data_IF_360551701459
#
_entry.id   IF_360551701459
#
_cell.length_a   1.000
_cell.length_b   1.000
_cell.length_c   1.000
_cell.angle_alpha   90.00
_cell.angle_beta   90.00
_cell.angle_gamma   90.00
#
_symmetry.space_group_name_H-M   'P 1'
#
loop_
_entity.id
_entity.type
_entity.pdbx_description
1 polymer ?
#
# COMPACT_ATOMS: atom_id res chain seq x y z
N UNK A 1 15.18 -7.02 12.20
CA UNK A 1 13.44 -7.75 11.60
C UNK A 1 12.82 -6.92 10.57
N UNK A 2 13.31 -7.62 9.12
CA UNK A 2 12.82 -7.89 8.48
C UNK A 2 11.67 -8.18 8.30
N UNK A 3 10.54 -7.81 7.83
CA UNK A 3 9.27 -8.11 7.67
C UNK A 3 8.99 -8.85 6.46
N UNK A 4 10.28 -9.87 5.97
CA UNK A 4 9.64 -10.96 4.87
C UNK A 4 8.49 -11.95 4.96
N UNK A 5 7.38 -11.97 4.31
CA UNK A 5 6.34 -12.73 3.97
C UNK A 5 6.93 -14.60 3.59
N UNK A 6 7.83 -14.64 3.18
CA UNK A 6 8.40 -15.91 2.96
C UNK A 6 9.70 -16.35 3.33
N UNK A 7 9.78 -17.05 3.47
CA UNK A 7 11.20 -17.78 3.87
C UNK A 7 12.36 -18.22 2.74
N UNK A 8 11.89 -18.25 1.96
CA UNK A 8 12.76 -17.91 0.41
C UNK A 8 12.42 -17.17 -0.41
N UNK A 9 13.36 -15.76 -0.95
CA UNK A 9 12.94 -14.70 -1.73
C UNK A 9 13.11 -15.36 -2.91
N UNK A 10 13.64 -16.05 -3.27
CA UNK A 10 14.29 -16.20 -4.79
C UNK A 10 13.56 -17.34 -5.39
N UNK A 11 12.64 -17.73 -4.84
CA UNK A 11 11.55 -18.86 -5.47
C UNK A 11 10.85 -18.16 -6.52
N UNK A 12 10.68 -18.55 -7.74
CA UNK A 12 9.25 -17.61 -8.81
C UNK A 12 7.83 -18.05 -8.38
N UNK A 13 8.02 -18.81 -7.71
CA UNK A 13 6.50 -19.41 -6.78
C UNK A 13 6.23 -17.90 -6.22
N UNK A 14 7.00 -17.55 -5.37
CA UNK A 14 6.14 -16.32 -4.25
C UNK A 14 5.77 -15.26 -5.39
N UNK A 15 6.37 -14.74 -6.58
CA UNK A 15 5.56 -13.94 -7.92
C UNK A 15 4.20 -13.88 -8.11
N UNK A 16 4.11 -15.24 -8.22
CA UNK A 16 2.65 -15.87 -8.62
C UNK A 16 1.64 -15.85 -7.25
N UNK A 17 2.16 -16.08 -6.11
CA UNK A 17 1.62 -16.12 -4.99
C UNK A 17 0.98 -14.66 -4.84
N UNK A 18 2.02 -13.63 -4.75
CA UNK A 18 1.31 -12.42 -5.01
C UNK A 18 0.96 -11.41 -5.83
N UNK A 19 0.78 -12.17 -7.30
CA UNK A 19 0.43 -11.76 -8.02
C UNK A 19 -1.47 -11.94 -7.98
N UNK A 20 -1.36 -13.14 -7.55
CA UNK A 20 -2.74 -13.89 -7.55
C UNK A 20 -3.27 -13.37 -5.92
N UNK A 21 -2.36 -12.99 -4.62
CA UNK A 21 -2.89 -12.29 -3.58
C UNK A 21 -3.58 -10.67 -4.42
N UNK A 22 -2.97 -10.06 -5.38
CA UNK A 22 -3.73 -9.04 -5.31
C UNK A 22 -4.72 -8.64 -6.08
N UNK A 23 -4.67 -9.94 -7.19
CA UNK A 23 -6.03 -10.24 -7.84
C UNK A 23 -7.56 -10.69 -6.68
N UNK A 24 -7.19 -11.26 -5.44
CA UNK A 24 -8.08 -11.46 -4.59
C UNK A 24 -7.73 -10.36 -3.88
N UNK A 25 -7.32 -9.37 -3.15
CA UNK A 25 -7.33 -8.14 -2.46
C UNK A 25 -8.37 -7.18 -3.44
N UNK A 26 -7.97 -7.10 -4.71
CA UNK A 26 -8.80 -6.30 -5.64
C UNK A 26 -10.59 -6.84 -5.66
N UNK A 27 -10.77 -8.23 -5.98
CA UNK A 27 -12.05 -9.21 -5.68
C UNK A 27 -12.55 -8.76 -4.41
N UNK A 28 -12.06 -8.60 -3.69
CA UNK A 28 -12.32 -8.26 -1.88
C UNK A 28 -13.21 -6.80 -2.11
N UNK A 29 -12.43 -6.18 -2.66
CA UNK A 29 -13.01 -4.83 -2.74
C UNK A 29 -14.04 -4.39 -3.60
N UNK A 30 -14.29 -5.13 -4.37
CA UNK A 30 -15.33 -5.51 -5.38
C UNK A 30 -16.03 -5.54 -4.50
N UNK A 31 -16.46 -6.84 -3.94
CA UNK A 31 -17.37 -7.08 -3.35
C UNK A 31 -17.55 -6.64 -2.20
N UNK A 32 -16.88 -5.85 -1.24
CA UNK A 32 -17.35 -5.10 -0.74
C UNK A 32 -18.12 -3.49 -0.93
N UNK A 33 -17.35 -3.38 -2.10
CA UNK A 33 -18.20 -2.00 -3.05
C UNK A 33 -19.65 -2.76 -3.44
N UNK A 34 -19.98 -4.59 -3.70
CA UNK A 34 -21.34 -4.64 -4.22
C UNK A 34 -21.95 -5.00 -3.09
N UNK A 35 -21.35 -5.30 -1.69
CA UNK A 35 -22.31 -5.66 -0.67
C UNK A 35 -22.45 -4.17 0.24
N UNK A 36 -22.04 -3.45 0.21
CA UNK A 36 -22.00 -2.24 1.58
C UNK A 36 -22.31 -1.12 0.70
N UNK A 37 -21.81 -0.64 -0.54
CA UNK A 37 -22.08 1.00 -1.20
C UNK A 37 -21.03 1.47 -1.07
N UNK A 38 -21.55 3.00 -1.36
CA UNK A 38 -20.08 4.18 -1.43
C UNK A 38 -19.56 4.10 -0.28
N UNK A 39 -20.48 4.01 0.87
CA UNK A 39 -20.01 4.85 1.99
C UNK A 39 -18.67 3.59 2.71
N UNK A 40 -19.42 2.31 2.77
CA UNK A 40 -18.30 1.40 2.84
C UNK A 40 -17.09 1.57 2.44
N UNK A 41 -16.81 1.88 1.13
CA UNK A 41 -15.61 2.18 1.02
C UNK A 41 -15.10 3.66 1.25
N UNK A 42 -15.68 4.26 1.30
CA UNK A 42 -15.33 5.61 2.16
C UNK A 42 -14.23 5.51 2.92
N UNK A 43 -15.02 4.83 4.19
CA UNK A 43 -14.42 4.45 5.37
C UNK A 43 -13.04 3.46 5.17
N UNK A 44 -13.34 2.35 4.91
CA UNK A 44 -11.93 1.46 4.44
C UNK A 44 -11.10 1.91 3.90
N UNK A 45 -11.16 3.04 2.83
CA UNK A 45 -9.76 3.64 1.93
C UNK A 45 -9.32 4.61 3.42
N UNK A 46 -10.16 5.66 3.95
CA UNK A 46 -9.92 6.42 4.91
C UNK A 46 -8.96 5.31 6.07
N UNK A 47 -9.86 4.04 6.52
CA UNK A 47 -8.59 3.26 7.19
C UNK A 47 -7.46 3.16 6.74
N UNK A 48 -7.59 2.52 5.47
CA UNK A 48 -6.26 1.84 4.64
C UNK A 48 -5.47 3.10 4.94
N UNK A 49 -5.83 4.53 4.23
CA UNK A 49 -4.71 5.34 3.95
C UNK A 49 -3.71 6.01 5.36
N UNK A 50 -5.10 6.09 6.72
CA UNK A 50 -4.39 6.17 7.93
C UNK A 50 -3.30 5.13 8.16
N UNK A 51 -3.98 3.66 8.20
CA UNK A 51 -2.73 3.04 8.99
C UNK A 51 -1.56 3.03 8.07
N UNK A 52 -1.67 3.27 6.86
CA UNK A 52 -0.62 2.94 6.20
C UNK A 52 0.54 4.21 6.19
N UNK A 53 -0.07 5.22 5.68
CA UNK A 53 0.58 6.33 6.50
C UNK A 53 1.42 6.44 7.95
N UNK A 54 0.41 6.30 9.31
CA UNK A 54 1.50 6.06 9.69
C UNK A 54 2.18 4.93 10.14
N UNK A 55 1.90 3.77 9.18
CA UNK A 55 3.26 2.70 9.60
C UNK A 55 4.40 3.29 8.83
N UNK A 56 4.37 3.80 7.77
CA UNK A 56 5.18 4.21 7.33
C UNK A 56 6.02 5.33 7.94
N UNK A 57 5.59 6.30 8.32
CA UNK A 57 6.24 7.40 9.31
C UNK A 57 6.66 6.99 10.52
N UNK A 58 5.80 5.97 11.09
CA UNK A 58 6.82 4.93 12.35
C UNK A 58 7.89 4.70 11.77
N UNK A 59 8.26 3.37 11.19
CA UNK A 59 9.00 2.83 10.13
C UNK A 59 10.30 3.96 9.94
N UNK A 60 9.90 5.29 9.39
CA UNK A 60 10.79 6.33 9.37
C UNK A 60 11.80 6.93 10.31
N UNK A 61 10.61 6.89 11.48
CA UNK A 61 11.33 7.73 12.84
C UNK A 61 11.62 6.98 13.86
N UNK A 62 11.38 5.26 13.92
CA UNK A 62 12.20 4.90 14.37
C UNK A 62 13.82 4.60 14.28
N UNK A 63 14.08 4.86 12.51
CA UNK A 63 15.62 5.14 12.39
C UNK A 63 16.97 6.14 13.27
N UNK A 64 15.80 7.11 13.84
CA UNK A 64 16.43 8.45 14.10
C UNK A 64 15.87 8.17 16.30
N UNK A 65 15.25 7.83 16.20
CA UNK A 65 14.45 8.30 17.66
C UNK A 65 14.27 6.92 18.41
N UNK A 66 14.14 6.52 19.26
CA UNK A 66 13.69 6.05 20.66
C UNK A 66 12.50 5.61 20.27
N UNK A 67 12.49 3.67 20.50
CA UNK A 67 10.71 3.60 20.07
C UNK A 67 9.65 3.96 20.27
N UNK A 68 9.64 4.29 21.60
CA UNK A 68 8.20 5.35 22.62
C UNK A 68 8.49 6.72 22.27
N UNK A 69 9.56 7.28 21.69
CA UNK A 69 9.29 8.86 21.07
C UNK A 69 8.40 8.82 19.30
N UNK A 70 9.33 7.74 18.82
CA UNK A 70 8.67 7.56 17.50
C UNK A 70 7.18 7.06 17.40
N UNK A 71 6.97 6.16 18.43
CA UNK A 71 5.23 5.72 18.65
C UNK A 71 4.48 7.03 18.69
N UNK A 72 4.65 7.74 19.75
CA UNK A 72 4.56 9.04 20.32
C UNK A 72 4.19 10.01 19.08
N UNK A 73 5.40 10.32 18.30
CA UNK A 73 5.04 11.31 17.12
C UNK A 73 4.36 11.16 15.98
N UNK A 74 4.64 9.56 15.75
CA UNK A 74 4.18 9.02 13.96
C UNK A 74 2.92 8.94 14.70
N UNK A 75 2.13 8.92 15.87
CA UNK A 75 0.57 8.99 16.35
C UNK A 75 0.09 10.52 15.58
N UNK A 76 1.19 11.39 16.60
CA UNK A 76 0.74 13.21 16.55
C UNK A 76 0.86 13.53 14.99
N UNK A 77 1.78 13.09 14.16
CA UNK A 77 1.93 13.68 12.75
C UNK A 77 1.15 12.94 11.72
N UNK A 78 0.68 11.57 11.97
CA UNK A 78 -0.28 11.10 11.58
C UNK A 78 -1.99 11.73 11.54
N UNK A 79 -2.06 11.75 12.67
CA UNK A 79 -3.08 12.70 13.16
C UNK A 79 -3.42 13.71 12.32
N UNK A 80 -2.17 14.67 12.97
CA UNK A 80 -2.12 16.28 11.79
C UNK A 80 -2.37 16.10 10.79
N UNK A 81 -1.89 15.29 9.72
CA UNK A 81 -2.06 15.32 8.45
C UNK A 81 -3.01 14.97 8.03
N UNK A 82 -3.13 14.09 8.47
CA UNK A 82 -4.96 13.54 7.92
C UNK A 82 -6.34 14.09 8.66
N UNK A 83 -5.99 14.74 9.38
CA UNK A 83 -6.97 15.84 9.99
C UNK A 83 -7.08 16.92 8.72
N UNK A 84 -5.74 17.45 8.69
CA UNK A 84 -5.36 18.66 7.61
C UNK A 84 -6.12 18.21 6.14
N UNK A 85 -5.56 16.66 5.41
CA UNK A 85 -6.52 16.30 4.29
C UNK A 85 -8.03 16.51 3.97
N UNK A 86 -8.57 15.75 5.27
CA UNK A 86 -10.04 15.48 5.42
C UNK A 86 -10.96 16.54 5.69
N UNK A 87 -10.28 17.70 6.46
CA UNK A 87 -11.16 18.76 6.41
C UNK A 87 -10.71 19.73 5.17
N UNK A 88 -9.85 19.94 4.77
CA UNK A 88 -9.45 20.45 3.44
C UNK A 88 -8.54 20.17 2.52
N UNK A 89 -9.23 19.04 1.87
CA UNK A 89 -8.31 18.39 1.04
C UNK A 89 -7.93 19.48 -0.38
N UNK A 90 -7.04 19.93 -0.20
CA UNK A 90 -6.01 20.87 -1.11
C UNK A 90 -5.43 19.54 -1.87
N UNK A 91 -5.32 19.66 -3.11
CA UNK A 91 -4.88 18.59 -3.86
C UNK A 91 -3.69 18.54 -3.94
N UNK A 92 -2.65 19.63 -3.23
CA UNK A 92 -0.98 19.52 -2.98
C UNK A 92 -1.21 18.61 -1.52
N UNK A 93 -1.78 18.15 -0.86
CA UNK A 93 -1.88 17.96 0.52
C UNK A 93 -2.18 16.34 0.13
N UNK A 94 -3.45 15.92 -0.87
CA UNK A 94 -3.48 14.72 -1.39
C UNK A 94 -1.99 13.73 -1.88
N UNK A 95 -1.91 14.84 -2.82
CA UNK A 95 -0.35 14.40 -3.48
C UNK A 95 0.85 13.80 -2.79
N UNK A 96 0.88 14.73 -1.92
CA UNK A 96 2.64 14.40 -0.99
C UNK A 96 1.81 13.02 -0.09
N UNK A 97 0.64 12.97 0.56
CA UNK A 97 0.55 11.98 1.40
C UNK A 97 0.30 10.38 0.15
N UNK A 98 0.02 10.76 -1.15
CA UNK A 98 -0.21 9.47 -1.95
C UNK A 98 1.25 9.04 -2.54
N UNK A 99 2.26 10.18 -2.31
CA UNK A 99 3.90 9.64 -2.64
C UNK A 99 4.31 9.20 -1.49
N UNK A 100 4.31 9.67 -0.41
CA UNK A 100 4.93 9.34 0.78
C UNK A 100 4.14 7.81 0.82
N UNK A 101 3.02 7.50 0.84
CA UNK A 101 2.43 6.09 0.92
C UNK A 101 3.00 5.35 -0.24
N UNK A 102 3.04 5.67 -1.14
CA UNK A 102 3.50 4.99 -2.62
C UNK A 102 4.44 4.62 -2.77
N UNK A 103 5.31 5.69 -1.96
CA UNK A 103 6.82 4.81 -1.63
C UNK A 103 7.46 4.46 -0.74
N UNK A 104 6.65 4.28 0.45
CA UNK A 104 6.66 3.06 1.17
C UNK A 104 6.33 1.46 0.88
N UNK A 105 4.95 1.95 0.33
CA UNK A 105 4.59 0.36 -0.29
C UNK A 105 5.94 -0.15 -1.32
N UNK A 106 6.12 0.74 -2.35
CA UNK A 106 7.43 0.53 -3.40
C UNK A 106 8.73 -0.14 -2.11
N UNK A 107 8.66 0.39 -1.31
CA UNK A 107 10.09 -0.57 -0.36
C UNK A 107 9.47 -1.61 0.60
N UNK A 108 8.67 -1.61 1.09
CA UNK A 108 7.55 -2.76 1.33
C UNK A 108 8.08 -3.88 0.33
N UNK A 109 7.25 -4.03 -0.99
CA UNK A 109 7.75 -4.55 -2.00
C UNK A 109 8.83 -5.08 -2.16
N UNK A 110 9.52 -3.78 -2.58
CA UNK A 110 11.07 -4.22 -3.31
C UNK A 110 11.91 -5.09 -1.86
N UNK A 111 11.72 -4.85 -0.67
CA UNK A 111 12.42 -5.34 0.19
C UNK A 111 11.83 -7.11 0.04
N UNK A 112 10.94 -6.94 -0.11
CA UNK A 112 9.97 -8.80 -0.54
C UNK A 112 10.17 -9.11 -1.56
N UNK A 113 10.85 -8.55 -2.84
CA UNK A 113 10.93 -9.36 -3.49
C UNK A 113 12.21 -9.33 -4.73
N UNK A 114 12.48 -10.54 -4.38
CA UNK A 114 14.11 -10.63 -5.66
C UNK A 114 13.83 -10.08 -6.97
N UNK A 115 15.08 -9.56 -7.44
CA UNK A 115 15.23 -9.23 -9.29
C UNK A 115 14.62 -9.73 -9.97
N UNK A 116 14.41 -11.53 -9.81
CA UNK A 116 14.07 -12.18 -10.71
C UNK A 116 12.51 -11.79 -10.67
N UNK A 117 11.58 -12.55 -9.52
CA UNK A 117 10.72 -12.29 -9.14
C UNK A 117 9.95 -11.17 -9.32
N UNK A 118 10.43 -10.13 -9.33
CA UNK A 118 9.74 -8.92 -9.50
C UNK A 118 9.80 -8.33 -11.06
N UNK A 119 10.49 -8.87 -11.53
CA UNK A 119 10.39 -8.46 -13.49
C UNK A 119 9.40 -9.49 -13.77
N UNK A 120 9.10 -10.93 -13.61
CA UNK A 120 8.14 -11.81 -13.94
C UNK A 120 6.72 -10.98 -13.28
N UNK A 121 6.69 -10.59 -11.91
CA UNK A 121 5.48 -9.68 -11.26
C UNK A 121 5.08 -8.25 -12.34
N UNK A 122 6.07 -7.73 -12.70
CA UNK A 122 5.37 -6.83 -13.78
C UNK A 122 5.65 -7.17 -14.91
N UNK A 123 5.90 -8.12 -15.82
CA UNK A 123 5.41 -8.55 -16.85
C UNK A 123 4.04 -8.78 -16.90
N UNK A 124 4.07 -9.62 -15.42
CA UNK A 124 2.41 -10.23 -15.78
C UNK A 124 1.26 -9.00 -15.73
N UNK A 125 1.65 -7.93 -14.68
CA UNK A 125 0.91 -6.86 -14.61
C UNK A 125 0.48 -6.53 -15.76
N UNK A 126 1.54 -6.02 -16.77
CA UNK A 126 1.48 -5.19 -18.08
C UNK A 126 0.98 -6.24 -18.91
N UNK A 127 0.93 -7.35 -18.93
CA UNK A 127 -0.20 -8.06 -20.12
C UNK A 127 -1.03 -8.02 -19.33
N UNK A 128 -1.68 -8.07 -18.71
CA UNK A 128 -3.28 -7.87 -17.31
C UNK A 128 -3.59 -6.18 -18.11
N UNK A 129 -2.51 -5.22 -17.70
CA UNK A 129 -3.34 -4.10 -18.25
C UNK A 129 -3.46 -3.84 -19.58
N UNK A 130 -2.87 -4.68 -20.38
CA UNK A 130 -2.91 -4.20 -21.66
C UNK A 130 -4.02 -5.51 -22.30
N UNK A 131 -4.21 -6.79 -21.54
CA UNK A 131 -5.62 -7.00 -21.88
C UNK A 131 -6.79 -6.61 -21.40
N UNK A 132 -7.11 -5.55 -20.08
CA UNK A 132 -8.26 -4.79 -19.56
C UNK A 132 -8.85 -3.41 -20.57
N UNK A 133 -7.21 -2.98 -21.11
CA UNK A 133 -7.64 -1.68 -21.84
C UNK A 133 -8.04 -2.49 -23.02
N UNK A 134 -7.78 -3.24 -23.81
CA UNK A 134 -8.16 -3.91 -25.51
C UNK A 134 -9.54 -4.22 -25.93
N UNK A 135 -9.89 -5.26 -24.55
CA UNK A 135 -11.02 -5.62 -24.45
C UNK A 135 -12.18 -5.50 -23.96
N UNK A 136 -12.03 -3.99 -23.91
CA UNK A 136 -13.00 -2.80 -22.85
C UNK A 136 -13.28 -1.96 -24.28
N UNK A 137 -12.75 -1.76 -24.91
CA UNK A 137 -13.58 -1.30 -26.38
C UNK A 137 -14.07 -1.45 -27.31
#
# INVERSE_FOLDING_TARGET
MGVSAFENPENPVNSILYLALFLVVTAIILLIVRLFGERAIRYVFMGAIIYTFFYIVYLLLITVLSDTIAFISSVLITVFFMYFTFRRPTWYLMDGVAIIVGGGIIAVLGVSLAIIPSIIFMVGLAIYDFIAVYKTK
#
